data_IF_798210554366
#
_entry.id   IF_798210554366
#
_cell.length_a   1.000
_cell.length_b   1.000
_cell.length_c   1.000
_cell.angle_alpha   90.00
_cell.angle_beta   90.00
_cell.angle_gamma   90.00
#
_symmetry.space_group_name_H-M   'P 1'
#
loop_
_entity.id
_entity.type
_entity.pdbx_description
1 polymer ?
#
# COMPACT_ATOMS: atom_id res chain seq x y z
N UNK A 1 -5.97 -63.02 -4.36
CA UNK A 1 -6.76 -62.94 -5.28
C UNK A 1 -7.80 -61.81 -4.25
N UNK A 2 -7.86 -60.81 -4.79
CA UNK A 2 -8.74 -59.32 -3.95
C UNK A 2 -7.83 -58.43 -4.62
N UNK A 3 -8.67 -58.58 -6.52
CA UNK A 3 -8.35 -57.17 -7.19
C UNK A 3 -9.63 -56.95 -7.35
N UNK A 4 -10.69 -56.60 -6.50
CA UNK A 4 -12.03 -56.62 -6.56
C UNK A 4 -12.33 -54.63 -6.11
N UNK A 5 -11.16 -53.96 -5.64
CA UNK A 5 -11.10 -52.95 -5.30
C UNK A 5 -10.81 -51.60 -6.17
N UNK A 6 -11.29 -52.28 -7.70
CA UNK A 6 -10.48 -51.22 -8.53
C UNK A 6 -11.56 -50.12 -8.49
N UNK A 7 -11.46 -48.87 -8.63
CA UNK A 7 -12.43 -47.55 -9.22
C UNK A 7 -12.64 -48.08 -10.54
N UNK A 8 -13.86 -47.84 -10.56
CA UNK A 8 -14.25 -47.78 -12.31
C UNK A 8 -13.20 -47.28 -13.13
N UNK A 9 -12.72 -47.62 -14.33
CA UNK A 9 -12.08 -47.01 -15.16
C UNK A 9 -12.19 -45.68 -15.66
N UNK A 10 -13.71 -45.63 -15.86
CA UNK A 10 -13.96 -44.41 -16.61
C UNK A 10 -13.89 -43.10 -15.00
N UNK A 11 -14.19 -43.92 -13.51
CA UNK A 11 -12.98 -42.48 -12.77
C UNK A 11 -11.54 -42.53 -12.43
N UNK A 12 -11.01 -43.85 -13.08
CA UNK A 12 -9.91 -43.27 -13.34
C UNK A 12 -9.34 -42.49 -14.35
N UNK A 13 -9.73 -42.22 -15.21
CA UNK A 13 -9.92 -41.41 -16.71
C UNK A 13 -10.27 -40.14 -16.31
N UNK A 14 -11.33 -39.92 -15.85
CA UNK A 14 -11.97 -38.46 -14.91
C UNK A 14 -11.01 -37.85 -13.88
N UNK A 15 -10.35 -38.72 -13.06
CA UNK A 15 -9.12 -38.31 -11.90
C UNK A 15 -8.07 -37.79 -12.72
N UNK A 16 -7.64 -38.76 -13.93
CA UNK A 16 -6.20 -38.00 -14.27
C UNK A 16 -6.55 -37.21 -15.17
N UNK A 17 -7.48 -37.12 -15.72
CA UNK A 17 -7.73 -35.66 -16.69
C UNK A 17 -7.92 -34.31 -15.69
N UNK A 18 -8.42 -34.29 -14.66
CA UNK A 18 -8.11 -33.56 -13.66
C UNK A 18 -7.11 -33.47 -12.93
N UNK A 19 -6.21 -34.26 -12.35
CA UNK A 19 -4.65 -34.23 -11.75
C UNK A 19 -3.81 -33.68 -13.43
N UNK A 20 -4.12 -34.32 -14.32
CA UNK A 20 -3.27 -33.61 -15.02
C UNK A 20 -3.37 -31.79 -15.69
N UNK A 21 -4.38 -31.42 -15.53
CA UNK A 21 -4.58 -30.14 -15.51
C UNK A 21 -3.74 -29.46 -14.15
N UNK A 22 -3.71 -29.87 -12.93
CA UNK A 22 -2.61 -28.77 -12.47
C UNK A 22 -1.03 -28.87 -12.54
N UNK A 23 -1.00 -30.05 -13.66
CA UNK A 23 0.50 -29.63 -13.29
C UNK A 23 1.51 -28.47 -14.04
N UNK A 24 0.69 -27.60 -14.31
CA UNK A 24 1.49 -26.41 -14.98
C UNK A 24 0.37 -25.31 -15.33
N UNK A 25 -0.78 -25.45 -14.79
CA UNK A 25 -1.58 -24.47 -15.33
C UNK A 25 -2.51 -23.67 -14.28
N UNK A 26 -3.05 -22.24 -14.72
CA UNK A 26 -3.89 -21.41 -13.82
C UNK A 26 -4.83 -22.07 -13.03
N UNK A 27 -5.56 -21.18 -12.18
CA UNK A 27 -6.74 -21.69 -11.61
C UNK A 27 -7.80 -21.74 -12.52
N UNK A 28 -7.59 -20.69 -13.32
CA UNK A 28 -8.87 -21.44 -14.54
C UNK A 28 -9.05 -22.62 -15.13
N UNK A 29 -7.71 -22.85 -15.40
CA UNK A 29 -7.68 -24.09 -16.41
C UNK A 29 -7.82 -25.71 -15.19
N UNK A 30 -7.82 -25.44 -14.05
CA UNK A 30 -8.08 -26.03 -13.07
C UNK A 30 -9.43 -26.31 -12.67
N UNK A 31 -10.30 -25.38 -12.92
CA UNK A 31 -11.67 -25.07 -13.01
C UNK A 31 -12.13 -25.73 -14.13
N UNK A 32 -11.56 -25.44 -15.21
CA UNK A 32 -12.14 -25.53 -16.88
C UNK A 32 -13.26 -24.54 -16.84
N UNK A 33 -12.80 -23.07 -16.45
CA UNK A 33 -13.63 -21.80 -16.52
C UNK A 33 -13.23 -21.34 -17.48
N UNK A 34 -13.07 -20.09 -17.84
CA UNK A 34 -12.64 -18.61 -19.17
C UNK A 34 -12.20 -18.00 -17.64
N UNK A 35 -10.91 -17.01 -17.54
CA UNK A 35 -10.70 -16.08 -16.80
C UNK A 35 -11.51 -14.78 -16.54
N UNK A 36 -12.25 -14.50 -17.73
CA UNK A 36 -13.47 -13.89 -17.81
C UNK A 36 -14.98 -14.01 -16.89
N UNK A 37 -15.04 -15.98 -16.68
CA UNK A 37 -16.13 -15.89 -15.82
C UNK A 37 -16.48 -15.73 -14.92
N UNK A 38 -18.14 -15.40 -14.50
CA UNK A 38 -18.51 -14.33 -13.40
C UNK A 38 -18.18 -15.81 -11.96
N UNK A 39 -18.73 -14.89 -10.77
CA UNK A 39 -18.24 -15.59 -9.84
C UNK A 39 -19.42 -16.68 -9.25
N UNK A 40 -20.53 -16.59 -10.16
CA UNK A 40 -21.27 -17.92 -9.81
C UNK A 40 -20.87 -19.11 -10.88
N UNK A 41 -20.46 -18.49 -11.52
CA UNK A 41 -20.08 -19.65 -12.98
C UNK A 41 -18.83 -20.85 -12.17
N UNK A 42 -17.64 -20.08 -11.66
CA UNK A 42 -16.52 -20.35 -10.98
C UNK A 42 -17.06 -21.35 -9.67
N UNK A 43 -18.15 -20.48 -8.84
CA UNK A 43 -18.60 -21.23 -7.86
C UNK A 43 -19.18 -22.97 -7.99
N UNK A 44 -19.81 -22.25 -9.35
CA UNK A 44 -20.89 -23.78 -10.00
C UNK A 44 -19.59 -25.00 -10.32
N UNK A 45 -18.66 -24.76 -11.16
CA UNK A 45 -17.40 -25.49 -11.27
C UNK A 45 -16.66 -25.67 -10.28
N UNK A 46 -16.85 -25.32 -9.08
CA UNK A 46 -16.34 -26.02 -8.01
C UNK A 46 -16.81 -26.86 -7.51
N UNK A 47 -18.29 -26.65 -7.43
CA UNK A 47 -19.04 -27.27 -6.48
C UNK A 47 -19.36 -28.71 -7.41
N UNK A 48 -19.37 -28.73 -8.95
CA UNK A 48 -19.27 -29.72 -9.56
C UNK A 48 -18.33 -30.78 -9.47
N UNK A 49 -17.09 -30.05 -9.85
CA UNK A 49 -15.89 -30.88 -9.23
C UNK A 49 -15.89 -31.52 -8.24
N UNK A 50 -15.99 -30.80 -6.95
CA UNK A 50 -15.60 -31.52 -5.71
C UNK A 50 -17.15 -32.71 -5.44
N UNK A 51 -17.93 -32.73 -6.40
CA UNK A 51 -18.90 -33.38 -6.56
C UNK A 51 -19.02 -34.76 -7.02
N UNK A 52 -18.06 -34.94 -7.89
CA UNK A 52 -17.21 -35.73 -9.22
C UNK A 52 -16.42 -36.25 -8.42
N UNK A 53 -15.38 -35.72 -7.88
CA UNK A 53 -14.25 -36.14 -6.65
C UNK A 53 -14.50 -36.22 -5.07
N UNK A 54 -15.93 -37.07 -4.89
CA UNK A 54 -16.60 -37.19 -3.67
C UNK A 54 -15.67 -38.84 -3.51
N UNK A 55 -15.03 -38.54 -2.29
CA UNK A 55 -14.73 -40.44 -2.22
C UNK A 55 -15.79 -41.09 -1.72
N UNK A 56 -16.80 -40.77 -1.09
CA UNK A 56 -17.95 -41.36 -0.88
C UNK A 56 -18.80 -41.93 -2.20
N UNK A 57 -18.27 -41.61 -3.21
CA UNK A 57 -19.38 -41.85 -4.32
C UNK A 57 -18.67 -43.09 -5.21
N UNK A 58 -17.15 -43.84 -4.98
CA UNK A 58 -16.63 -44.76 -5.45
C UNK A 58 -16.63 -45.69 -4.59
N UNK A 59 -17.64 -46.61 -5.59
CA UNK A 59 -17.62 -48.20 -4.95
C UNK A 59 -16.05 -48.80 -4.69
N UNK A 60 -15.59 -48.87 -3.26
CA UNK A 60 -14.34 -49.40 -3.02
C UNK A 60 -13.35 -48.31 -2.45
N UNK A 61 -12.35 -48.70 -1.87
CA UNK A 61 -11.33 -48.14 -1.44
C UNK A 61 -10.75 -47.99 -2.25
N UNK A 62 -10.15 -46.58 -2.52
CA UNK A 62 -9.28 -46.23 -3.76
C UNK A 62 -7.88 -46.63 -3.35
N UNK A 63 -7.45 -46.81 -4.51
CA UNK A 63 -5.77 -47.52 -4.23
C UNK A 63 -4.86 -45.62 -3.71
N UNK A 64 -3.98 -46.50 -2.91
CA UNK A 64 -3.37 -45.24 -2.53
C UNK A 64 -2.97 -43.89 -3.08
N UNK A 65 -2.14 -44.33 -4.19
CA UNK A 65 -1.91 -43.12 -5.53
C UNK A 65 -3.03 -42.82 -5.71
N UNK A 66 -4.57 -43.00 -5.85
CA UNK A 66 -5.54 -42.22 -6.05
C UNK A 66 -5.81 -41.23 -4.87
N UNK A 67 -5.83 -41.76 -4.43
CA UNK A 67 -6.47 -41.13 -2.70
C UNK A 67 -5.26 -39.68 -2.72
N UNK A 68 -4.20 -40.30 -3.00
CA UNK A 68 -2.75 -38.77 -2.87
C UNK A 68 -3.46 -37.48 -4.34
N UNK A 69 -3.51 -38.39 -5.25
CA UNK A 69 -4.06 -37.45 -6.31
C UNK A 69 -5.48 -36.72 -5.92
N UNK A 70 -6.61 -36.95 -5.90
CA UNK A 70 -7.89 -36.84 -5.30
C UNK A 70 -7.52 -35.28 -4.42
N UNK A 71 -6.42 -35.88 -3.24
CA UNK A 71 -6.44 -34.61 -2.39
C UNK A 71 -5.55 -33.49 -2.72
N UNK A 72 -4.46 -33.82 -3.81
CA UNK A 72 -3.74 -32.87 -4.90
C UNK A 72 -4.96 -31.91 -5.04
N UNK A 73 -5.75 -32.64 -5.95
CA UNK A 73 -6.70 -31.84 -6.47
C UNK A 73 -7.69 -31.09 -5.46
N UNK A 74 -8.27 -31.54 -4.92
CA UNK A 74 -9.14 -31.14 -3.58
C UNK A 74 -8.49 -29.33 -2.89
N UNK A 75 -6.56 -29.63 -3.14
CA UNK A 75 -6.30 -29.01 -2.22
C UNK A 75 -5.89 -27.68 -3.15
N UNK A 76 -5.76 -28.08 -4.59
CA UNK A 76 -5.50 -27.12 -5.69
C UNK A 76 -7.17 -26.46 -5.80
N UNK A 77 -8.28 -26.71 -5.71
CA UNK A 77 -9.67 -26.05 -5.87
C UNK A 77 -9.55 -25.25 -4.88
N UNK A 78 -8.91 -25.66 -3.23
CA UNK A 78 -9.43 -24.78 -2.37
C UNK A 78 -8.42 -23.65 -2.16
N UNK A 79 -7.47 -23.57 -3.28
CA UNK A 79 -6.28 -22.40 -3.04
C UNK A 79 -7.18 -21.69 -4.22
N UNK A 80 -8.00 -22.40 -5.12
CA UNK A 80 -8.36 -21.82 -6.41
C UNK A 80 -9.50 -21.01 -5.68
N UNK A 81 -9.98 -21.30 -4.92
CA UNK A 81 -11.43 -20.62 -4.49
C UNK A 81 -11.15 -19.57 -3.79
N UNK A 82 -9.74 -19.76 -2.64
CA UNK A 82 -9.50 -18.62 -2.10
C UNK A 82 -8.88 -17.23 -2.50
N UNK A 83 -8.00 -17.91 -3.82
CA UNK A 83 -7.75 -16.31 -4.77
C UNK A 83 -8.76 -15.69 -5.56
N UNK A 84 -9.83 -16.67 -6.40
CA UNK A 84 -10.70 -16.52 -7.31
C UNK A 84 -11.90 -15.69 -6.48
N UNK A 85 -12.25 -16.14 -5.45
CA UNK A 85 -13.45 -16.00 -4.28
C UNK A 85 -13.35 -14.40 -3.56
N UNK A 86 -12.19 -13.96 -3.97
CA UNK A 86 -11.97 -12.22 -3.31
C UNK A 86 -11.70 -11.65 -4.45
N UNK A 87 -12.43 -10.81 -5.14
CA UNK A 87 -12.60 -10.12 -6.26
C UNK A 87 -10.61 -9.14 -6.01
N UNK A 88 -9.92 -8.30 -5.44
CA UNK A 88 -9.03 -8.07 -4.96
C UNK A 88 -7.76 -9.41 -5.15
N UNK A 89 -8.15 -10.09 -4.45
CA UNK A 89 -7.00 -11.17 -4.64
C UNK A 89 -6.87 -11.56 -6.18
N UNK A 90 -8.42 -11.80 -7.14
CA UNK A 90 -8.39 -12.21 -8.49
C UNK A 90 -8.18 -11.29 -9.32
N UNK A 91 -7.90 -9.74 -8.77
CA UNK A 91 -7.31 -9.07 -10.02
C UNK A 91 -5.59 -8.84 -9.81
N UNK A 92 -4.92 -9.04 -8.43
CA UNK A 92 -3.68 -9.23 -8.32
C UNK A 92 -3.44 -9.97 -8.96
N UNK A 93 -4.24 -11.83 -9.07
CA UNK A 93 -3.75 -12.88 -9.45
C UNK A 93 -3.75 -12.79 -11.12
N UNK A 94 -4.63 -12.26 -11.77
CA UNK A 94 -5.17 -11.69 -13.07
C UNK A 94 -4.01 -10.83 -13.63
N UNK A 95 -2.93 -9.76 -12.93
CA UNK A 95 -1.92 -9.05 -13.29
C UNK A 95 -1.12 -9.93 -13.34
N UNK A 96 -0.90 -10.86 -12.56
CA UNK A 96 0.83 -12.16 -12.68
C UNK A 96 0.57 -12.63 -13.45
N UNK A 97 -0.78 -13.15 -13.96
CA UNK A 97 -0.53 -13.84 -15.11
C UNK A 97 0.07 -13.36 -16.57
N UNK A 98 -0.71 -12.02 -16.53
CA UNK A 98 -0.22 -11.14 -17.50
C UNK A 98 1.06 -10.76 -17.34
N UNK A 99 1.53 -10.79 -16.20
CA UNK A 99 3.22 -10.58 -16.47
C UNK A 99 3.88 -11.89 -16.49
N UNK A 100 3.58 -12.79 -16.44
CA UNK A 100 4.35 -14.19 -16.32
C UNK A 100 4.11 -14.59 -17.40
N UNK A 101 2.85 -14.77 -18.67
CA UNK A 101 2.65 -15.12 -19.76
C UNK A 101 3.78 -14.31 -20.89
N UNK A 102 4.46 -13.08 -20.58
CA UNK A 102 5.28 -12.74 -21.40
C UNK A 102 6.51 -13.58 -21.12
N UNK A 103 6.62 -14.19 -20.03
CA UNK A 103 8.17 -14.69 -19.62
C UNK A 103 7.99 -16.03 -19.57
N UNK A 104 6.80 -16.62 -20.08
CA UNK A 104 7.00 -18.34 -20.36
C UNK A 104 6.99 -19.18 -21.37
N UNK A 105 6.93 -18.20 -22.75
CA UNK A 105 6.77 -18.66 -23.78
C UNK A 105 7.83 -18.66 -25.01
N UNK A 106 8.64 -18.11 -24.20
CA UNK A 106 10.06 -17.95 -25.24
C UNK A 106 11.13 -19.30 -24.49
N UNK A 107 10.18 -20.43 -25.28
CA UNK A 107 10.85 -21.48 -26.10
C UNK A 107 12.14 -20.71 -26.59
N UNK A 108 13.27 -21.10 -26.38
CA UNK A 108 14.64 -20.88 -26.66
C UNK A 108 14.92 -21.24 -28.04
N UNK A 109 14.27 -19.96 -29.19
CA UNK A 109 14.13 -20.06 -30.59
C UNK A 109 15.31 -21.04 -30.91
N UNK A 110 15.37 -22.10 -31.27
CA UNK A 110 17.07 -22.71 -31.57
C UNK A 110 18.01 -22.06 -32.30
N UNK A 111 19.06 -21.99 -31.24
CA UNK A 111 20.27 -20.59 -31.48
C UNK A 111 20.31 -20.64 -33.24
N UNK A 112 19.99 -20.28 -34.47
CA UNK A 112 20.14 -20.24 -35.54
C UNK A 112 21.61 -20.23 -36.14
N UNK A 113 22.18 -21.07 -36.38
CA UNK A 113 23.59 -20.99 -36.92
C UNK A 113 23.83 -19.61 -37.48
N UNK A 114 24.84 -19.34 -36.51
CA UNK A 114 26.16 -18.15 -37.24
C UNK A 114 26.11 -17.31 -38.64
N UNK A 115 25.23 -16.66 -39.04
CA UNK A 115 25.60 -16.30 -40.32
C UNK A 115 26.96 -15.27 -40.06
N UNK A 116 28.09 -15.86 -40.65
CA UNK A 116 29.05 -14.94 -40.74
C UNK A 116 29.38 -13.40 -40.90
N UNK A 117 29.68 -12.44 -40.22
CA UNK A 117 29.65 -11.07 -40.41
C UNK A 117 30.19 -10.58 -41.60
N UNK A 118 29.35 -10.38 -42.99
CA UNK A 118 29.91 -9.98 -44.03
C UNK A 118 30.96 -7.98 -43.55
N UNK A 119 32.11 -7.94 -44.15
CA UNK A 119 32.88 -6.60 -43.28
C UNK A 119 32.04 -5.33 -44.07
N UNK A 120 31.65 -4.44 -43.69
CA UNK A 120 31.25 -3.25 -44.18
C UNK A 120 32.25 -2.56 -45.03
N UNK A 121 32.19 -2.29 -45.71
CA UNK A 121 33.03 -0.90 -46.84
C UNK A 121 32.30 0.00 -46.79
N UNK A 122 34.22 1.14 -45.82
CA UNK A 122 33.71 2.30 -45.95
C UNK A 122 33.14 3.41 -47.32
N UNK A 123 31.99 3.83 -47.58
CA UNK A 123 31.95 4.72 -48.44
C UNK A 123 31.82 5.97 -47.80
N UNK A 124 32.30 7.06 -47.50
CA UNK A 124 32.31 8.51 -47.61
C UNK A 124 31.57 9.25 -49.22
N UNK A 125 30.65 10.06 -48.31
CA UNK A 125 29.58 10.99 -48.74
C UNK A 125 29.27 12.00 -48.27
N UNK A 126 29.66 13.48 -48.77
CA UNK A 126 29.59 14.51 -48.00
C UNK A 126 27.63 14.58 -48.05
N UNK A 127 27.13 15.38 -47.13
CA UNK A 127 26.12 15.69 -47.10
C UNK A 127 25.57 17.07 -47.79
N UNK A 128 24.06 16.52 -48.48
CA UNK A 128 23.88 17.81 -49.73
C UNK A 128 22.70 18.60 -48.86
N UNK A 129 23.31 19.96 -48.97
CA UNK A 129 22.19 20.99 -48.07
C UNK A 129 20.45 20.71 -48.51
N UNK A 130 19.67 20.52 -48.12
CA UNK A 130 18.36 20.89 -48.95
C UNK A 130 18.07 22.31 -47.76
N UNK A 131 17.72 23.01 -48.65
CA UNK A 131 16.86 24.33 -48.48
C UNK A 131 15.77 24.70 -48.95
N UNK A 132 14.63 24.10 -48.00
CA UNK A 132 13.19 24.27 -47.76
C UNK A 132 12.26 23.73 -47.00
N UNK A 133 12.25 24.44 -46.13
CA UNK A 133 10.88 23.43 -45.04
C UNK A 133 10.18 24.96 -44.54
N UNK A 134 9.14 25.01 -45.53
CA UNK A 134 8.07 26.04 -45.11
C UNK A 134 7.50 26.15 -43.67
N UNK A 135 7.21 27.17 -42.82
CA UNK A 135 6.82 26.99 -41.61
C UNK A 135 5.08 26.89 -41.92
N UNK A 136 4.60 26.57 -41.01
CA UNK A 136 2.92 26.18 -41.13
C UNK A 136 2.51 26.81 -40.29
N UNK A 137 1.19 27.92 -40.52
CA UNK A 137 0.39 29.05 -40.43
C UNK A 137 -0.18 28.99 -39.21
N UNK A 138 -0.51 30.05 -38.74
CA UNK A 138 -1.03 29.68 -37.15
C UNK A 138 -3.36 29.70 -37.39
N UNK A 139 -3.41 28.28 -37.03
CA UNK A 139 -4.57 28.11 -36.72
C UNK A 139 -5.59 29.05 -35.89
N UNK A 140 -6.50 29.12 -36.32
CA UNK A 140 -7.27 30.33 -35.59
C UNK A 140 -8.26 29.81 -34.41
N UNK A 141 -8.15 30.78 -34.06
CA UNK A 141 -8.78 30.32 -32.08
C UNK A 141 -10.63 30.77 -32.43
N UNK A 142 -11.07 29.86 -32.23
CA UNK A 142 -12.85 29.73 -31.56
C UNK A 142 -13.26 30.33 -31.05
N UNK A 143 -14.34 31.58 -30.77
CA UNK A 143 -14.61 32.12 -30.09
C UNK A 143 -15.55 32.07 -28.74
N UNK A 144 -15.10 32.76 -27.51
CA UNK A 144 -15.49 32.44 -26.37
C UNK A 144 -17.13 32.33 -26.52
N UNK A 145 -18.13 31.10 -26.13
CA UNK A 145 -19.61 30.78 -25.96
C UNK A 145 -19.80 30.99 -24.45
N UNK A 146 -20.15 32.36 -24.10
CA UNK A 146 -21.27 32.41 -23.06
C UNK A 146 -21.69 31.06 -22.40
N UNK A 147 -21.78 30.44 -21.47
CA UNK A 147 -22.75 29.78 -20.91
C UNK A 147 -22.70 29.66 -19.39
N UNK A 148 -23.73 30.20 -18.81
CA UNK A 148 -24.43 30.68 -17.09
C UNK A 148 -24.02 29.35 -16.49
N UNK A 149 -23.36 29.19 -16.14
CA UNK A 149 -23.18 28.19 -14.68
C UNK A 149 -24.49 28.06 -13.81
N UNK A 150 -25.25 27.49 -13.93
CA UNK A 150 -26.89 27.42 -13.05
C UNK A 150 -26.40 26.20 -12.22
N UNK A 151 -26.06 27.04 -10.79
CA UNK A 151 -25.48 26.03 -9.75
C UNK A 151 -26.51 25.97 -8.64
N UNK A 152 -26.66 24.09 -8.79
CA UNK A 152 -27.78 23.60 -8.07
C UNK A 152 -27.39 24.07 -6.28
N UNK A 153 -28.72 24.33 -5.86
CA UNK A 153 -28.71 25.13 -4.33
C UNK A 153 -28.15 23.52 -3.56
N UNK A 154 -27.73 24.04 -2.57
CA UNK A 154 -26.99 22.96 -1.40
C UNK A 154 -28.47 22.39 -0.96
N UNK A 155 -28.68 21.08 -0.51
CA UNK A 155 -29.36 20.09 0.59
C UNK A 155 -29.17 20.83 1.51
N UNK A 156 -30.48 21.61 2.13
CA UNK A 156 -30.55 21.33 3.74
C UNK A 156 -31.04 20.29 4.17
N UNK A 157 -30.13 19.45 5.02
CA UNK A 157 -30.44 18.27 5.56
C UNK A 157 -31.47 19.24 7.11
N UNK A 158 -32.48 19.42 7.36
CA UNK A 158 -33.24 19.17 8.50
C UNK A 158 -32.53 18.25 9.48
N UNK A 159 -32.61 19.31 10.52
CA UNK A 159 -32.47 18.86 12.34
C UNK A 159 -33.28 19.15 12.91
N UNK A 160 -33.91 17.37 13.02
CA UNK A 160 -34.68 16.73 13.53
C UNK A 160 -34.31 16.68 15.20
N UNK A 161 -34.34 17.62 16.09
CA UNK A 161 -34.19 17.39 17.52
C UNK A 161 -35.36 16.09 17.76
N UNK A 162 -34.80 15.59 19.08
CA UNK A 162 -34.78 15.98 20.35
C UNK A 162 -34.44 14.79 21.60
N UNK A 163 -34.24 14.41 22.22
CA UNK A 163 -34.38 14.18 23.63
C UNK A 163 -33.87 12.95 24.13
N UNK A 164 -33.24 12.88 25.49
CA UNK A 164 -32.68 11.49 26.12
C UNK A 164 -32.01 11.94 27.23
N UNK A 165 -32.09 12.69 28.21
CA UNK A 165 -31.76 12.15 29.72
C UNK A 165 -30.37 12.29 30.16
N UNK A 166 -30.28 13.36 30.84
CA UNK A 166 -29.67 13.77 32.24
C UNK A 166 -29.70 12.39 33.02
N UNK A 167 -28.28 12.12 33.31
CA UNK A 167 -28.26 12.20 35.14
C UNK A 167 -26.52 12.13 35.18
N UNK A 168 -26.39 12.48 36.17
CA UNK A 168 -24.85 12.35 36.86
C UNK A 168 -25.19 11.41 38.35
N UNK A 169 -23.63 10.52 37.88
CA UNK A 169 -23.34 9.65 39.09
C UNK A 169 -22.58 9.80 39.61
N UNK A 170 -22.12 9.30 41.12
CA UNK A 170 -20.56 10.19 41.71
C UNK A 170 -19.95 9.17 41.97
N UNK A 171 -18.62 9.87 42.56
CA UNK A 171 -17.32 9.16 42.69
C UNK A 171 -17.22 7.79 43.59
N UNK A 172 -16.88 6.86 43.18
CA UNK A 172 -16.62 5.73 44.71
C UNK A 172 -14.87 5.99 44.29
N UNK A 173 -14.46 6.60 45.67
CA UNK A 173 -13.18 6.31 46.72
C UNK A 173 -13.26 5.40 47.15
N UNK A 174 -12.32 4.33 46.70
CA UNK A 174 -11.42 2.47 47.21
C UNK A 174 -10.55 3.63 47.58
N UNK A 175 -10.70 3.91 49.17
CA UNK A 175 -9.56 3.60 49.70
C UNK A 175 -8.82 2.39 50.29
N UNK A 176 -7.76 1.49 49.96
CA UNK A 176 -7.16 1.11 49.87
C UNK A 176 -6.35 0.92 51.14
N UNK A 177 -5.75 -0.17 52.18
CA UNK A 177 -5.21 0.65 53.38
C UNK A 177 -3.82 -0.40 53.10
N UNK A 178 -2.42 0.52 52.91
CA UNK A 178 -1.13 -0.13 52.62
C UNK A 178 -0.89 -1.36 53.92
N UNK A 179 -0.82 -2.08 52.94
CA UNK A 179 -0.48 -3.47 53.52
C UNK A 179 1.15 -3.68 53.51
N UNK A 180 2.22 -3.41 54.45
CA UNK A 180 3.21 -3.73 54.74
C UNK A 180 3.70 -5.04 54.64
N UNK A 181 4.60 -5.49 53.71
CA UNK A 181 5.07 -7.02 53.77
C UNK A 181 5.68 -6.71 54.42
N UNK A 182 6.10 -7.82 55.01
CA UNK A 182 7.58 -8.87 56.07
C UNK A 182 8.64 -8.98 55.52
N UNK A 183 9.62 -8.60 55.97
CA UNK A 183 11.37 -9.03 55.33
C UNK A 183 11.01 -10.64 55.02
N UNK A 184 11.33 -10.90 53.92
CA UNK A 184 11.58 -12.46 53.76
C UNK A 184 13.10 -13.08 54.12
N UNK A 185 13.01 -13.43 55.25
CA UNK A 185 14.34 -13.86 56.02
C UNK A 185 14.94 -14.77 55.14
N UNK A 186 16.80 -15.17 54.60
CA UNK A 186 17.25 -15.92 54.38
C UNK A 186 16.92 -17.40 54.03
N UNK A 187 17.07 -17.67 52.60
CA UNK A 187 16.99 -18.88 52.20
C UNK A 187 18.15 -18.94 50.95
N UNK A 188 19.26 -19.35 51.29
CA UNK A 188 20.25 -19.89 50.19
C UNK A 188 19.71 -20.44 49.24
N UNK A 189 19.99 -19.96 47.95
CA UNK A 189 19.17 -20.65 46.36
C UNK A 189 20.31 -20.60 45.61
N UNK A 190 20.89 -21.70 45.38
CA UNK A 190 22.14 -21.96 44.65
C UNK A 190 21.60 -21.45 42.72
N UNK A 191 22.28 -20.63 42.23
CA UNK A 191 22.28 -20.25 40.86
C UNK A 191 21.92 -20.78 39.86
N UNK A 192 20.53 -19.65 39.41
CA UNK A 192 20.02 -20.44 38.10
C UNK A 192 20.19 -19.14 37.55
N UNK A 193 21.22 -18.62 36.33
CA UNK A 193 21.20 -17.41 36.17
C UNK A 193 19.81 -17.06 34.91
N UNK A 194 18.77 -16.76 35.18
CA UNK A 194 17.71 -16.92 34.34
C UNK A 194 18.18 -15.79 33.23
N UNK A 195 18.31 -15.89 32.01
CA UNK A 195 18.71 -14.95 30.84
C UNK A 195 17.92 -13.33 31.26
N UNK A 196 18.49 -12.90 31.54
CA UNK A 196 17.84 -11.16 31.74
C UNK A 196 17.68 -11.03 30.27
N UNK A 197 16.13 -10.72 29.89
CA UNK A 197 15.81 -9.88 28.48
C UNK A 197 16.70 -9.26 28.25
N UNK A 198 16.96 -9.44 27.05
CA UNK A 198 17.95 -7.99 26.62
C UNK A 198 16.80 -7.58 25.96
N UNK A 199 16.47 -6.11 26.68
CA UNK A 199 15.45 -4.99 26.00
C UNK A 199 16.00 -4.78 24.61
N UNK A 200 15.51 -5.21 23.35
CA UNK A 200 15.77 -5.20 22.39
C UNK A 200 16.51 -3.56 22.36
N UNK A 201 17.45 -3.21 21.28
CA UNK A 201 18.15 -1.44 21.60
C UNK A 201 16.52 -0.81 21.12
N UNK A 202 16.57 0.36 21.60
CA UNK A 202 15.52 1.24 21.39
C UNK A 202 15.69 1.75 19.87
N UNK A 203 16.59 1.91 19.22
CA UNK A 203 16.49 1.55 17.74
C UNK A 203 15.88 0.87 16.51
N UNK A 204 15.61 -0.35 17.00
CA UNK A 204 15.01 -1.85 16.17
C UNK A 204 13.59 -1.05 15.74
N UNK A 205 12.85 -0.91 16.87
CA UNK A 205 11.39 -0.25 16.94
C UNK A 205 11.28 1.24 15.88
N UNK A 206 12.40 1.97 15.82
CA UNK A 206 12.05 2.86 15.24
C UNK A 206 12.41 2.81 13.94
N UNK A 207 13.22 1.59 13.46
CA UNK A 207 13.75 1.33 11.78
C UNK A 207 12.53 0.95 11.74
N UNK A 208 11.83 -0.39 12.44
CA UNK A 208 10.40 -0.74 11.37
C UNK A 208 9.42 0.56 11.54
N UNK A 209 9.10 1.32 12.26
CA UNK A 209 8.16 2.54 11.93
C UNK A 209 8.56 3.07 10.99
N UNK A 210 9.73 3.56 10.41
CA UNK A 210 10.04 4.19 9.47
C UNK A 210 10.92 3.86 8.06
N UNK A 211 10.28 2.41 8.16
CA UNK A 211 9.76 1.20 7.07
C UNK A 211 8.63 1.32 6.19
N UNK A 212 7.90 1.31 7.70
CA UNK A 212 6.07 1.08 8.02
C UNK A 212 5.75 2.53 7.13
N UNK A 213 6.36 3.37 7.66
CA UNK A 213 5.62 4.99 6.77
C UNK A 213 6.09 5.04 5.77
N UNK A 214 6.99 4.30 5.04
CA UNK A 214 7.57 4.53 3.76
C UNK A 214 6.77 3.70 2.75
N UNK A 215 6.00 2.51 3.12
CA UNK A 215 5.11 1.47 2.92
C UNK A 215 3.64 2.05 2.44
N UNK A 216 3.31 2.57 3.54
CA UNK A 216 2.42 3.47 3.91
C UNK A 216 1.92 4.49 2.63
N UNK A 217 3.18 4.94 2.62
CA UNK A 217 3.14 6.31 1.63
C UNK A 217 3.20 5.75 0.47
N UNK A 218 4.06 4.90 -0.09
CA UNK A 218 3.96 4.08 -1.27
C UNK A 218 2.41 3.23 -1.61
N UNK A 219 1.85 3.14 -0.64
CA UNK A 219 0.74 2.29 -0.58
C UNK A 219 -0.35 3.63 -1.29
N UNK A 220 -0.40 4.95 -0.51
CA UNK A 220 -1.52 5.96 -0.46
C UNK A 220 -0.99 6.42 -2.40
N UNK A 221 0.09 6.96 -2.55
CA UNK A 221 0.70 6.77 -3.96
C UNK A 221 0.03 5.71 -4.74
N UNK A 222 0.30 4.64 -4.71
CA UNK A 222 -0.56 3.64 -5.54
C UNK A 222 -1.82 4.07 -5.86
N UNK A 223 -3.01 3.78 -4.51
CA UNK A 223 -4.00 4.19 -4.57
C UNK A 223 -4.48 5.41 -5.42
N UNK A 224 -4.12 6.39 -5.21
CA UNK A 224 -4.40 7.44 -5.64
C UNK A 224 -4.17 7.07 -7.13
N UNK A 225 -3.29 6.72 -7.94
CA UNK A 225 -2.68 6.26 -8.90
C UNK A 225 -3.40 5.88 -9.79
N UNK A 226 -4.04 4.59 -9.38
CA UNK A 226 -4.56 3.87 -9.28
C UNK A 226 -6.75 4.82 -9.52
N UNK A 227 -6.92 5.07 -8.92
CA UNK A 227 -8.38 5.89 -8.45
C UNK A 227 -8.27 7.10 -9.72
N UNK A 228 -7.28 7.96 -10.11
CA UNK A 228 -6.82 8.85 -11.61
C UNK A 228 -7.26 8.01 -12.45
N UNK A 229 -6.64 6.79 -12.63
CA UNK A 229 -7.24 6.22 -13.99
C UNK A 229 -8.34 5.30 -14.17
N UNK A 230 -8.84 4.97 -12.79
CA UNK A 230 -10.29 4.74 -13.38
C UNK A 230 -11.29 5.83 -13.27
N UNK A 231 -11.31 6.88 -13.01
CA UNK A 231 -11.84 7.81 -13.31
C UNK A 231 -12.03 8.90 -14.42
N UNK A 232 -10.66 8.63 -15.11
CA UNK A 232 -11.10 9.47 -16.82
C UNK A 232 -9.89 9.42 -17.65
N UNK A 233 -9.54 8.79 -18.57
CA UNK A 233 -8.74 8.31 -19.48
C UNK A 233 -7.40 9.76 -19.75
N UNK A 234 -8.41 10.75 -20.15
CA UNK A 234 -7.76 11.65 -20.71
C UNK A 234 -7.80 12.85 -19.97
N UNK A 235 -8.52 13.36 -19.90
CA UNK A 235 -8.87 15.05 -19.22
C UNK A 235 -8.87 15.25 -17.58
N UNK A 236 -9.06 14.17 -17.26
CA UNK A 236 -9.15 14.39 -15.47
C UNK A 236 -7.43 14.13 -15.35
N UNK A 237 -6.93 13.31 -16.02
CA UNK A 237 -5.37 13.27 -15.56
C UNK A 237 -4.42 13.99 -14.68
N UNK A 238 -3.85 15.38 -15.44
CA UNK A 238 -3.72 16.32 -14.60
C UNK A 238 -4.19 16.72 -13.49
N UNK A 239 -5.24 17.12 -13.04
CA UNK A 239 -6.13 17.80 -12.24
C UNK A 239 -5.75 16.51 -10.92
N UNK A 240 -6.17 15.10 -11.21
CA UNK A 240 -6.65 14.08 -10.51
C UNK A 240 -4.65 14.15 -9.81
N UNK A 241 -3.72 14.05 -10.92
CA UNK A 241 -2.51 13.46 -10.32
C UNK A 241 -1.90 15.27 -9.81
N UNK A 242 -2.49 15.96 -9.64
CA UNK A 242 -1.90 17.41 -8.92
C UNK A 242 -2.81 17.15 -7.54
N UNK A 243 -4.05 16.90 -7.95
CA UNK A 243 -4.65 16.28 -6.35
C UNK A 243 -4.19 15.64 -5.63
N UNK A 244 -3.66 14.57 -5.81
CA UNK A 244 -2.75 13.30 -5.39
C UNK A 244 -1.82 13.59 -5.15
N UNK A 245 -0.95 14.28 -6.01
CA UNK A 245 0.76 14.49 -5.89
C UNK A 245 0.07 15.91 -4.21
N UNK A 246 -0.89 16.71 -4.42
CA UNK A 246 -1.09 17.27 -3.13
C UNK A 246 -1.68 16.61 -1.51
N UNK A 247 -2.28 15.48 -1.81
CA UNK A 247 -2.99 14.62 -0.92
C UNK A 247 -1.52 13.75 -0.58
N UNK A 248 -0.45 13.53 -1.07
CA UNK A 248 0.74 12.71 -0.92
C UNK A 248 1.76 13.54 0.07
N UNK A 249 1.66 15.09 -0.17
CA UNK A 249 2.58 16.21 0.14
C UNK A 249 1.65 16.12 1.84
N UNK A 250 0.66 16.23 1.96
CA UNK A 250 -0.27 16.69 2.95
C UNK A 250 -0.18 15.26 4.19
N UNK A 251 -0.09 14.18 3.82
CA UNK A 251 0.17 12.69 4.33
C UNK A 251 1.37 13.06 4.87
N UNK A 252 2.41 13.59 4.16
CA UNK A 252 4.17 13.89 4.78
C UNK A 252 4.33 14.44 5.60
N UNK A 253 3.69 15.82 5.09
CA UNK A 253 3.72 16.89 6.51
C UNK A 253 3.43 16.61 8.04
N UNK A 254 2.16 15.67 7.76
CA UNK A 254 1.26 15.14 8.91
C UNK A 254 2.38 14.43 9.51
N UNK A 255 2.63 13.04 8.69
CA UNK A 255 3.31 12.14 9.23
C UNK A 255 4.74 12.85 9.98
N UNK A 256 5.51 13.26 9.03
CA UNK A 256 6.64 14.14 9.74
C UNK A 256 6.47 15.41 10.84
N UNK A 257 5.46 15.56 11.19
CA UNK A 257 4.74 16.55 12.19
C UNK A 257 4.84 15.74 13.55
N UNK A 258 3.72 14.38 13.25
CA UNK A 258 3.57 13.87 14.46
C UNK A 258 5.26 13.12 14.95
N UNK A 259 6.19 12.74 13.97
CA UNK A 259 7.68 12.30 14.60
C UNK A 259 8.02 13.71 14.96
N UNK A 260 7.86 14.75 14.81
CA UNK A 260 8.69 15.71 15.22
C UNK A 260 8.34 16.10 17.01
N UNK A 261 6.98 15.83 17.21
CA UNK A 261 6.28 16.11 18.37
C UNK A 261 6.83 15.54 18.98
N UNK A 262 7.16 13.93 18.98
CA UNK A 262 7.43 12.45 19.73
C UNK A 262 9.23 12.90 19.81
N UNK A 263 9.67 13.48 18.79
CA UNK A 263 11.10 13.73 19.23
C UNK A 263 11.37 15.58 20.23
N UNK A 264 10.67 16.28 20.25
CA UNK A 264 10.49 17.32 20.77
C UNK A 264 9.99 17.18 22.94
N UNK A 265 9.00 16.07 22.96
CA UNK A 265 8.61 14.86 23.87
C UNK A 265 9.89 14.49 24.70
N UNK A 266 10.73 13.94 24.08
CA UNK A 266 11.63 13.36 24.21
C UNK A 266 13.17 14.14 24.32
N UNK A 267 12.67 15.47 24.20
CA UNK A 267 13.93 16.49 24.17
C UNK A 267 15.22 16.71 23.04
N UNK A 268 15.21 15.53 22.10
CA UNK A 268 16.17 15.49 20.87
C UNK A 268 15.37 16.38 19.93
N UNK A 269 15.76 17.56 20.12
CA UNK A 269 15.84 18.87 19.54
C UNK A 269 16.12 18.80 18.22
N UNK A 270 17.45 18.29 17.68
CA UNK A 270 18.21 18.42 16.58
C UNK A 270 17.43 16.97 15.53
N UNK A 271 16.91 15.86 16.14
CA UNK A 271 15.59 15.10 15.34
C UNK A 271 14.20 15.57 15.16
N UNK A 272 14.03 16.21 16.28
CA UNK A 272 12.61 17.19 16.03
C UNK A 272 12.96 18.17 14.93
N UNK A 273 13.94 19.39 14.74
CA UNK A 273 14.34 20.02 13.63
C UNK A 273 14.68 19.49 12.11
N UNK A 274 15.17 18.39 12.30
CA UNK A 274 15.05 17.68 10.74
C UNK A 274 13.51 17.19 10.17
N UNK A 275 12.91 16.30 11.01
CA UNK A 275 11.40 16.27 10.63
C UNK A 275 10.49 17.78 10.65
N UNK A 276 10.76 18.46 10.96
CA UNK A 276 9.90 19.53 10.77
C UNK A 276 10.45 20.11 9.65
N UNK A 277 11.70 20.73 9.48
CA UNK A 277 12.18 21.06 8.17
C UNK A 277 11.95 19.71 6.96
N UNK A 278 11.40 18.56 7.10
CA UNK A 278 11.07 17.54 5.99
C UNK A 278 9.40 17.78 5.81
N UNK A 279 8.66 18.73 7.01
CA UNK A 279 7.20 18.95 6.79
C UNK A 279 6.96 20.24 6.11
N UNK A 280 7.94 20.58 6.81
CA UNK A 280 7.72 22.62 5.53
C UNK A 280 8.09 22.39 4.21
N UNK A 281 9.19 21.77 3.87
CA UNK A 281 9.51 21.15 2.46
C UNK A 281 8.11 20.25 2.16
N UNK A 282 7.07 19.71 2.33
CA UNK A 282 6.29 19.50 1.92
C UNK A 282 5.04 20.19 1.52
N UNK A 283 5.05 21.21 2.81
CA UNK A 283 3.63 22.58 2.80
C UNK A 283 4.97 24.16 3.13
N UNK A 284 5.37 24.32 2.05
CA UNK A 284 6.14 25.75 2.14
C UNK A 284 5.66 26.82 2.46
N UNK A 285 4.27 26.92 2.49
CA UNK A 285 3.32 28.03 2.60
C UNK A 285 2.46 27.97 4.08
N UNK A 286 2.86 26.84 4.97
CA UNK A 286 1.95 26.67 6.28
C UNK A 286 3.23 27.42 7.12
N UNK A 287 2.44 28.42 7.53
CA UNK A 287 2.86 29.48 8.89
C UNK A 287 2.95 28.49 10.25
N UNK A 288 2.35 27.79 10.64
CA UNK A 288 2.14 26.75 11.46
C UNK A 288 3.37 26.06 11.72
N UNK A 289 3.95 24.85 10.73
CA UNK A 289 5.26 24.48 10.85
C UNK A 289 6.08 25.14 10.76
N UNK A 290 6.80 26.06 9.89
CA UNK A 290 7.74 27.74 10.19
C UNK A 290 7.61 27.96 11.31
N UNK A 291 6.66 28.13 12.29
CA UNK A 291 6.79 28.28 13.52
C UNK A 291 7.41 27.58 14.57
N UNK A 292 6.92 25.88 14.24
CA UNK A 292 7.22 25.05 14.95
C UNK A 292 8.56 24.82 14.67
N UNK A 293 9.28 25.20 13.68
CA UNK A 293 10.70 24.61 13.57
C UNK A 293 11.26 26.34 14.22
N UNK A 294 11.36 27.14 13.87
CA UNK A 294 11.47 28.00 14.53
C UNK A 294 11.87 27.89 16.17
N UNK A 295 10.71 28.04 16.95
CA UNK A 295 10.66 27.20 17.87
C UNK A 295 11.93 25.97 18.63
N UNK A 296 12.15 25.11 17.65
CA UNK A 296 12.82 24.18 17.63
C UNK A 296 14.37 25.18 17.18
N UNK A 297 14.87 25.42 16.61
CA UNK A 297 15.92 26.31 16.70
C UNK A 297 16.59 27.08 17.61
N UNK A 298 15.00 27.88 18.07
CA UNK A 298 15.54 28.43 19.38
C UNK A 298 15.95 28.06 20.47
N UNK A 299 15.38 26.47 20.67
CA UNK A 299 15.73 25.47 21.67
C UNK A 299 16.78 24.79 21.77
N UNK A 300 17.34 24.94 20.47
CA UNK A 300 18.59 24.64 20.14
C UNK A 300 19.76 25.73 20.35
N UNK A 301 19.47 26.68 20.43
CA UNK A 301 20.27 28.07 20.65
C UNK A 301 21.09 29.00 19.44
N UNK A 302 20.31 28.23 18.21
CA UNK A 302 20.50 28.57 16.76
C UNK A 302 19.66 29.93 16.96
N UNK A 303 20.12 31.00 17.14
CA UNK A 303 19.33 32.26 17.11
C UNK A 303 19.28 32.87 16.07
N UNK A 304 20.03 32.79 14.80
CA UNK A 304 19.89 33.60 13.48
C UNK A 304 18.54 32.72 12.65
N UNK A 305 19.01 31.02 12.69
CA UNK A 305 17.94 30.69 11.78
C UNK A 305 16.50 30.57 12.36
N UNK A 306 16.59 30.85 13.76
CA UNK A 306 15.18 30.67 14.58
C UNK A 306 14.35 32.51 14.03
N UNK A 307 15.29 33.51 14.47
CA UNK A 307 14.84 34.74 13.23
C UNK A 307 14.53 34.58 12.16
N UNK A 308 15.64 34.32 11.25
CA UNK A 308 15.02 33.53 9.67
C UNK A 308 13.64 33.01 9.67
N UNK A 309 13.41 32.14 9.99
CA UNK A 309 12.49 31.08 9.91
C UNK A 309 11.15 32.20 10.30
N UNK A 310 11.32 32.44 11.27
CA UNK A 310 10.13 33.40 12.15
C UNK A 310 9.34 34.30 11.12
N UNK A 311 10.27 35.06 10.74
CA UNK A 311 10.18 35.81 9.87
C UNK A 311 9.72 35.61 8.25
N UNK A 312 9.81 34.42 8.28
CA UNK A 312 9.21 33.65 6.86
C UNK A 312 7.84 33.35 7.38
N UNK A 313 7.41 32.61 8.67
CA UNK A 313 5.78 32.14 8.92
C UNK A 313 5.35 33.76 8.94
N UNK A 314 5.61 34.87 9.51
CA UNK A 314 4.89 36.25 9.54
C UNK A 314 4.70 37.04 8.22
N UNK A 315 6.07 36.39 7.15
CA UNK A 315 5.88 36.19 5.74
C UNK A 315 4.28 35.79 5.32
N UNK A 316 4.31 34.71 5.40
CA UNK A 316 3.22 33.90 4.97
C UNK A 316 1.96 34.11 5.47
N UNK A 317 1.90 34.02 7.09
CA UNK A 317 0.80 35.06 7.85
C UNK A 317 1.24 35.33 8.85
N UNK A 318 1.16 37.17 8.57
CA UNK A 318 1.14 38.22 9.74
C UNK A 318 0.26 38.00 10.81
N UNK A 319 -0.47 37.22 10.91
CA UNK A 319 -1.82 37.06 12.47
C UNK A 319 -0.92 35.26 12.92
N UNK A 320 0.29 34.67 12.88
CA UNK A 320 0.58 33.58 13.39
C UNK A 320 1.20 33.92 14.58
N UNK A 321 0.69 33.66 15.85
CA UNK A 321 0.53 34.26 17.10
C UNK A 321 2.77 33.45 17.97
N UNK A 322 2.50 32.52 17.51
CA UNK A 322 3.63 31.39 17.55
C UNK A 322 4.89 32.06 16.89
N UNK A 323 4.75 32.39 15.82
CA UNK A 323 5.88 32.97 15.40
C UNK A 323 6.53 34.29 16.19
N UNK A 324 5.41 35.00 15.99
CA UNK A 324 5.45 36.58 16.83
C UNK A 324 5.84 36.33 18.73
N UNK A 325 5.59 35.34 19.29
CA UNK A 325 5.98 34.47 20.24
C UNK A 325 7.22 34.41 20.44
N UNK A 326 8.03 33.56 19.34
CA UNK A 326 9.47 33.32 19.28
C UNK A 326 10.31 34.49 19.18
N UNK A 327 9.89 35.34 18.32
CA UNK A 327 10.43 36.67 18.11
C UNK A 327 11.13 37.66 19.21
N UNK A 328 9.62 37.43 20.18
CA UNK A 328 9.67 38.31 21.18
C UNK A 328 10.42 37.73 22.62
N UNK A 329 10.37 36.26 22.42
CA UNK A 329 11.50 35.74 22.92
C UNK A 329 12.92 36.02 22.71
N UNK A 330 13.46 35.91 21.32
CA UNK A 330 14.67 36.27 21.15
C UNK A 330 14.83 37.62 21.28
N UNK A 331 14.63 38.58 21.86
CA UNK A 331 14.52 39.93 22.00
C UNK A 331 14.91 40.12 23.25
N UNK A 332 14.70 39.02 24.01
CA UNK A 332 14.52 39.16 25.34
C UNK A 332 16.04 38.42 25.97
N UNK A 333 16.34 37.93 25.29
CA UNK A 333 18.30 37.65 25.60
C UNK A 333 18.50 38.95 25.16
#
# INVERSE_FOLDING_TARGET
>A
MAELNALSTEDRVAIDRVYERLSGRTHYEVLAVSPDSSWEAITQAVRDLRKRLDVTRFVGVPTEEYSRRIELVLRALDQAVEVLGDPVRRFLYDQQLRRGEGRREETPSPVRPAVTPIPRRPSGAPPRMDPGSQAPDPVARPPAGDSPLVVPAPLRKDAAGTGGSSAPGPRSSNNRPSMIPPPPSGGARLGSVAPTPMLAPPNAERRDLDSLLVEVERIAVSVQFCIAQILDPQAARVSALENAGQALADTRAALASIQARRDEEAGRWHEATANWLRATRARPRDAVLLARLAECHHRMGDLQAADDVARRALAVDSGCEAAKAVLTALSRR
#
